data_IF_465098476949
#
_entry.id   IF_465098476949
#
_cell.length_a   1.000
_cell.length_b   1.000
_cell.length_c   1.000
_cell.angle_alpha   90.00
_cell.angle_beta   90.00
_cell.angle_gamma   90.00
#
_symmetry.space_group_name_H-M   'P 1'
#
loop_
_entity.id
_entity.type
_entity.pdbx_description
1 polymer ?
#
# COMPACT_ATOMS: atom_id res chain seq x y z
N UNK A 1 19.08 1.95 -9.43
CA UNK A 1 18.60 1.08 -8.26
C UNK A 1 17.44 0.14 -8.63
N UNK A 2 17.58 -1.08 -8.39
CA UNK A 2 16.34 -2.28 -8.44
C UNK A 2 15.38 -2.21 -6.26
N UNK A 3 14.53 -1.70 -6.90
CA UNK A 3 13.67 -1.55 -5.40
C UNK A 3 13.26 -2.76 -4.76
N UNK A 4 13.86 -2.98 -3.91
CA UNK A 4 13.96 -4.38 -2.78
C UNK A 4 12.25 -4.45 -2.18
N UNK A 5 11.83 -5.99 -2.55
CA UNK A 5 10.19 -6.59 -1.60
C UNK A 5 11.05 -6.49 0.04
N UNK A 6 9.67 -6.13 1.21
CA UNK A 6 10.12 -5.85 2.13
C UNK A 6 8.83 -5.66 2.90
N UNK A 7 8.85 -5.34 4.41
CA UNK A 7 8.05 -4.54 4.83
C UNK A 7 8.74 -3.15 5.12
N UNK A 8 7.40 -2.12 4.53
CA UNK A 8 8.15 -0.45 4.32
C UNK A 8 7.12 0.46 5.61
N UNK A 9 7.70 1.52 5.65
CA UNK A 9 6.86 2.69 5.84
C UNK A 9 6.73 3.57 4.75
N UNK A 10 5.63 4.03 4.40
CA UNK A 10 5.79 4.57 3.52
C UNK A 10 5.25 6.45 4.15
N UNK A 11 5.75 7.38 3.88
CA UNK A 11 5.67 8.62 4.65
C UNK A 11 5.22 9.66 3.62
N UNK A 12 4.49 10.67 4.13
CA UNK A 12 4.39 12.32 2.62
C UNK A 12 4.56 13.42 3.33
N UNK A 13 4.54 14.14 2.84
CA UNK A 13 4.74 15.40 3.45
C UNK A 13 3.52 16.24 3.14
N UNK A 14 2.85 16.57 4.17
CA UNK A 14 1.31 17.42 4.32
C UNK A 14 1.77 18.63 4.83
N UNK A 15 1.67 19.50 4.66
CA UNK A 15 2.17 20.96 5.24
C UNK A 15 2.87 20.72 5.95
N UNK A 16 4.62 20.49 5.78
CA UNK A 16 5.87 20.61 6.53
C UNK A 16 5.74 19.34 7.14
N UNK A 17 4.52 18.75 7.40
CA UNK A 17 4.55 17.17 8.62
C UNK A 17 4.98 16.16 7.80
N UNK A 18 5.71 15.56 8.34
CA UNK A 18 5.99 13.98 8.23
C UNK A 18 4.22 13.08 8.29
N UNK A 19 4.25 12.57 7.68
CA UNK A 19 2.52 11.84 7.74
C UNK A 19 2.43 10.27 6.95
N UNK A 20 2.39 9.34 7.94
CA UNK A 20 2.04 7.98 7.89
C UNK A 20 0.94 7.68 6.51
N UNK A 21 1.22 6.82 5.69
CA UNK A 21 0.51 7.08 4.37
C UNK A 21 -0.16 5.42 4.90
N UNK A 22 -1.64 5.17 5.49
CA UNK A 22 -1.54 3.84 5.85
C UNK A 22 -3.42 3.40 5.84
N UNK A 23 -3.54 2.43 6.49
CA UNK A 23 -5.20 2.45 6.64
C UNK A 23 -5.31 3.55 7.79
N UNK A 24 -7.02 3.75 8.37
CA UNK A 24 -7.27 4.29 9.37
C UNK A 24 -7.23 3.67 10.97
N UNK A 25 -6.74 4.31 11.87
CA UNK A 25 -6.39 4.18 13.53
C UNK A 25 -8.13 3.18 13.86
N UNK A 26 -8.83 3.42 13.46
CA UNK A 26 -10.20 2.71 13.38
C UNK A 26 -11.12 2.56 12.53
N UNK A 27 -11.83 1.77 12.31
CA UNK A 27 -12.36 1.61 10.72
C UNK A 27 -13.55 0.77 11.30
N UNK A 28 -14.75 0.62 11.18
CA UNK A 28 -15.74 -0.56 10.57
C UNK A 28 -15.83 -1.87 10.62
N UNK A 29 -16.29 -2.34 10.83
CA UNK A 29 -16.41 -3.79 10.84
C UNK A 29 -16.57 -4.64 9.57
N UNK A 30 -17.48 -3.75 8.74
CA UNK A 30 -18.04 -4.34 7.32
C UNK A 30 -16.20 -4.64 6.61
N UNK A 31 -16.90 -5.50 5.23
CA UNK A 31 -16.14 -6.15 4.80
C UNK A 31 -15.64 -5.06 3.17
N UNK A 32 -16.25 -3.68 3.36
CA UNK A 32 -16.30 -2.89 2.12
C UNK A 32 -14.75 -2.18 2.30
N UNK A 33 -13.99 -1.95 0.74
CA UNK A 33 -13.47 -1.38 0.70
C UNK A 33 -12.98 -0.13 1.26
N UNK A 34 -11.82 -0.18 2.02
CA UNK A 34 -11.20 0.85 3.35
C UNK A 34 -10.23 2.01 2.36
N UNK A 35 -9.92 3.18 2.59
CA UNK A 35 -9.49 4.17 2.62
C UNK A 35 -8.70 4.23 2.78
N UNK A 36 -7.60 4.46 1.82
CA UNK A 36 -6.03 4.88 2.07
C UNK A 36 -6.21 6.37 2.42
N UNK A 37 -4.93 6.33 4.05
CA UNK A 37 -4.99 7.76 4.04
C UNK A 37 -3.36 8.57 4.51
N UNK A 38 -3.27 10.00 4.31
CA UNK A 38 -2.21 10.92 4.51
C UNK A 38 -2.70 10.77 5.91
N UNK A 39 -2.21 10.36 7.17
CA UNK A 39 -2.29 9.63 8.59
C UNK A 39 -2.26 11.57 8.82
N UNK A 40 -3.00 11.58 9.87
CA UNK A 40 -2.65 12.81 11.06
C UNK A 40 -0.86 12.78 11.59
N UNK A 41 -0.33 13.54 11.29
CA UNK A 41 1.01 13.81 12.47
C UNK A 41 0.83 13.45 13.90
N UNK A 42 2.17 12.31 14.22
CA UNK A 42 1.84 11.84 15.64
C UNK A 42 1.18 10.51 15.95
N UNK A 43 0.51 10.42 15.00
CA UNK A 43 0.26 8.43 14.58
C UNK A 43 1.18 7.97 15.23
N UNK A 44 2.04 7.16 16.23
CA UNK A 44 2.79 6.65 16.99
C UNK A 44 2.73 5.31 17.07
N UNK A 45 1.68 4.41 16.91
CA UNK A 45 1.58 3.54 16.21
C UNK A 45 2.59 2.70 14.46
N UNK A 46 3.36 1.96 14.62
CA UNK A 46 3.76 1.71 12.99
C UNK A 46 2.89 1.01 12.27
N UNK A 47 2.11 1.22 11.12
CA UNK A 47 1.69 0.64 10.27
C UNK A 47 2.26 0.12 8.75
N UNK A 48 3.36 -1.00 9.17
CA UNK A 48 4.12 -1.04 7.72
C UNK A 48 3.09 -1.93 7.08
N UNK A 49 3.88 -1.20 5.42
CA UNK A 49 3.14 -2.21 4.15
C UNK A 49 4.20 -2.77 3.72
N UNK A 50 3.36 -3.92 3.21
CA UNK A 50 4.01 -5.41 3.11
C UNK A 50 3.89 -4.75 1.59
N UNK A 51 5.50 -4.68 0.58
CA UNK A 51 5.55 -4.92 -0.35
C UNK A 51 6.22 -6.39 -1.42
N UNK A 52 5.86 -6.46 -1.98
CA UNK A 52 5.45 -7.82 -2.91
C UNK A 52 6.17 -7.48 -4.48
N UNK A 53 7.03 -7.77 -4.92
CA UNK A 53 7.54 -7.48 -6.42
C UNK A 53 6.30 -8.40 -7.25
N UNK A 54 6.18 -8.18 -8.79
CA UNK A 54 4.59 -8.69 -9.70
C UNK A 54 5.14 -8.57 -11.38
N UNK A 55 5.33 -9.68 -11.98
CA UNK A 55 5.79 -9.25 -13.09
C UNK A 55 4.94 -7.82 -13.36
N UNK A 56 6.29 -6.96 -14.00
CA UNK A 56 5.24 -5.60 -14.33
C UNK A 56 4.38 -4.40 -13.44
N UNK A 57 4.33 -4.79 -11.97
CA UNK A 57 4.21 -4.42 -11.05
C UNK A 57 4.41 -4.69 -9.53
N UNK A 58 3.74 -4.08 -8.36
CA UNK A 58 3.80 -3.85 -7.27
C UNK A 58 2.80 -4.50 -6.10
N UNK A 59 2.66 -5.08 -6.09
CA UNK A 59 1.41 -5.46 -5.15
C UNK A 59 1.83 -4.33 -3.36
N UNK A 60 0.91 -3.62 -3.26
CA UNK A 60 1.19 -3.22 -1.98
C UNK A 60 0.14 -3.40 -1.20
N UNK A 61 0.68 -4.37 -0.11
CA UNK A 61 -0.27 -4.71 1.17
C UNK A 61 0.00 -3.68 2.22
N UNK A 62 -1.33 -3.36 2.79
CA UNK A 62 -1.51 -2.60 4.15
C UNK A 62 -2.20 -3.13 5.33
N UNK A 63 -2.16 -3.67 6.03
CA UNK A 63 -2.51 -4.57 7.08
C UNK A 63 -3.13 -5.89 6.96
N UNK A 64 -2.29 -6.23 5.98
CA UNK A 64 -2.24 -7.72 5.33
C UNK A 64 -3.38 -7.96 4.49
N UNK A 65 -3.32 -6.86 3.91
CA UNK A 65 -5.07 -6.73 2.84
C UNK A 65 -4.44 -5.89 1.16
N UNK A 66 -4.39 -6.55 0.06
CA UNK A 66 -4.14 -5.94 -1.34
C UNK A 66 -4.79 -4.31 -1.42
N UNK A 67 -3.99 -3.56 -2.02
CA UNK A 67 -4.19 -2.28 -2.72
C UNK A 67 -4.71 -1.99 -4.02
N UNK A 68 -5.75 -1.64 -4.33
CA UNK A 68 -5.79 -1.35 -5.91
C UNK A 68 -6.99 -0.02 -6.15
N UNK A 69 -7.84 -0.40 -7.25
CA UNK A 69 -9.31 0.25 -7.31
C UNK A 69 -10.29 -0.03 -7.70
N UNK A 70 -11.23 0.36 -7.23
CA UNK A 70 -12.49 -0.58 -7.30
C UNK A 70 -13.00 -0.43 -9.01
N UNK A 71 -13.72 -1.20 -9.06
CA UNK A 71 -14.52 -1.26 -10.72
C UNK A 71 -15.71 -0.66 -10.87
N UNK A 72 -15.03 0.47 -11.31
CA UNK A 72 -16.30 1.65 -11.94
C UNK A 72 -14.52 2.59 -11.26
N UNK A 73 -14.71 3.66 -12.31
CA UNK A 73 -13.17 4.60 -12.00
C UNK A 73 -13.78 6.16 -11.46
N UNK A 74 -15.24 6.23 -11.53
CA UNK A 74 -16.21 7.07 -10.60
C UNK A 74 -15.29 7.53 -9.53
N UNK A 75 -14.79 6.37 -8.33
CA UNK A 75 -14.03 6.79 -7.36
C UNK A 75 -12.42 6.60 -7.95
N UNK A 76 -11.70 7.93 -8.55
CA UNK A 76 -10.96 8.68 -8.24
C UNK A 76 -9.80 8.39 -7.06
N UNK A 77 -9.69 7.25 -6.42
CA UNK A 77 -9.05 6.72 -4.55
C UNK A 77 -8.53 5.05 -5.10
N UNK A 78 -7.54 5.14 -4.37
CA UNK A 78 -7.17 3.61 -4.25
C UNK A 78 -7.80 3.09 -2.60
N UNK A 79 -8.19 2.21 -2.66
CA UNK A 79 -8.58 1.30 -1.56
C UNK A 79 -7.44 -0.07 -1.23
N UNK A 80 -7.98 -0.48 0.24
CA UNK A 80 -7.84 -1.31 0.97
C UNK A 80 -8.90 -2.41 0.60
N UNK A 81 -8.63 -3.42 -0.16
CA UNK A 81 -9.97 -4.59 -0.06
C UNK A 81 -9.59 -5.49 0.83
N UNK A 82 -10.72 -5.41 1.79
CA UNK A 82 -10.67 -6.83 3.47
C UNK A 82 -11.37 -7.96 2.46
N UNK A 83 -12.22 -7.90 1.86
CA UNK A 83 -12.50 -9.03 1.17
C UNK A 83 -12.43 -8.99 -0.90
N UNK A 84 -11.80 -9.25 -1.25
CA UNK A 84 -10.81 -9.63 -2.79
C UNK A 84 -12.68 -9.96 -4.10
N UNK A 85 -13.75 -9.86 -3.33
CA UNK A 85 -14.62 -9.61 -4.25
C UNK A 85 -14.86 -9.25 -5.91
N UNK A 86 -14.72 -10.41 -7.05
CA UNK A 86 -14.04 -9.85 -8.22
C UNK A 86 -15.36 -8.59 -8.83
N UNK A 87 -16.03 -8.64 -8.18
CA UNK A 87 -17.18 -8.09 -8.75
C UNK A 87 -17.33 -6.41 -8.50
N UNK A 88 -16.81 -5.85 -7.19
CA UNK A 88 -15.76 -4.68 -6.52
C UNK A 88 -14.25 -3.85 -7.19
N UNK A 89 -13.64 -5.43 -7.32
CA UNK A 89 -11.97 -4.93 -7.55
C UNK A 89 -11.89 -4.63 -9.04
N UNK A 90 -11.23 -3.50 -9.36
CA UNK A 90 -11.37 -2.92 -10.44
C UNK A 90 -9.57 -3.50 -11.20
N UNK A 91 -8.61 -3.03 -10.47
CA UNK A 91 -7.63 -3.53 -10.63
C UNK A 91 -6.62 -3.56 -9.38
N UNK A 92 -6.07 -4.91 -8.88
CA UNK A 92 -4.65 -4.56 -7.52
C UNK A 92 -3.42 -4.50 -7.96
N UNK A 93 -2.70 -3.44 -7.26
CA UNK A 93 -1.41 -3.15 -7.03
C UNK A 93 -1.09 -1.96 -8.45
N UNK A 94 0.02 -1.34 -8.36
CA UNK A 94 0.57 -0.33 -8.76
C UNK A 94 2.15 -0.10 -9.35
N UNK A 95 2.27 0.67 -9.84
CA UNK A 95 3.62 1.48 -10.60
C UNK A 95 4.66 2.20 -9.59
N UNK A 96 5.91 1.66 -9.31
CA UNK A 96 6.56 2.76 -8.86
C UNK A 96 7.24 3.74 -9.81
N UNK A 97 7.19 4.78 -9.84
CA UNK A 97 7.99 5.74 -10.56
C UNK A 97 8.63 6.60 -9.60
N UNK A 98 9.98 6.87 -10.04
CA UNK A 98 11.08 7.58 -9.14
C UNK A 98 11.26 8.93 -9.40
N UNK A 99 11.32 9.67 -8.35
CA UNK A 99 11.21 11.31 -8.56
C UNK A 99 12.26 12.28 -8.68
N UNK A 100 13.50 11.47 -8.35
CA UNK A 100 14.94 11.82 -8.67
C UNK A 100 15.49 12.03 -6.85
N UNK A 101 14.78 12.29 -6.26
CA UNK A 101 15.07 12.35 -4.77
C UNK A 101 14.92 10.60 -4.59
N UNK A 102 16.08 10.12 -3.78
CA UNK A 102 16.64 8.77 -2.83
C UNK A 102 15.15 8.51 -2.16
N UNK A 103 14.84 7.00 -2.69
CA UNK A 103 13.94 6.37 -1.70
C UNK A 103 12.66 7.07 -1.84
N UNK A 104 12.08 8.21 -3.01
CA UNK A 104 11.12 8.97 -3.08
C UNK A 104 10.65 8.80 -4.61
N UNK A 105 9.19 8.17 -4.43
CA UNK A 105 8.32 7.45 -5.86
C UNK A 105 7.07 8.06 -5.60
N UNK A 106 6.55 8.41 -6.96
CA UNK A 106 5.47 8.40 -7.36
C UNK A 106 4.73 7.05 -7.49
N UNK A 107 3.46 6.80 -7.19
CA UNK A 107 2.95 5.34 -7.06
C UNK A 107 1.44 5.89 -8.24
N UNK A 108 1.67 5.37 -9.29
CA UNK A 108 0.59 4.97 -10.14
C UNK A 108 -0.05 3.83 -10.88
N UNK A 109 -1.73 4.07 -11.12
CA UNK A 109 -2.24 3.08 -11.90
C UNK A 109 -1.05 2.27 -12.51
N UNK A 110 -1.37 0.65 -12.60
CA UNK A 110 -1.23 0.05 -14.07
C UNK A 110 -1.29 0.46 -15.38
N UNK A 111 -2.19 0.95 -15.74
CA UNK A 111 -2.22 1.53 -16.95
C UNK A 111 -1.34 3.02 -16.89
N UNK A 112 -0.68 3.47 -16.35
CA UNK A 112 0.00 4.63 -15.63
C UNK A 112 -0.33 5.92 -16.46
N UNK A 113 -1.87 6.38 -15.71
CA UNK A 113 -2.63 7.39 -16.36
C UNK A 113 -3.16 8.05 -14.64
N UNK A 114 -2.67 7.42 -13.78
CA UNK A 114 -3.14 8.36 -12.82
C UNK A 114 -1.93 7.91 -11.31
N UNK A 115 -2.14 8.83 -10.86
CA UNK A 115 -0.96 8.91 -9.61
C UNK A 115 -1.61 9.34 -8.14
N UNK A 116 -1.16 8.20 -7.12
CA UNK A 116 -1.74 8.63 -5.92
C UNK A 116 -1.32 10.20 -5.78
N UNK A 117 -2.39 11.10 -5.25
CA UNK A 117 -1.91 12.29 -4.14
C UNK A 117 -3.08 13.01 -3.25
N UNK A 118 -2.65 12.89 -1.64
CA UNK A 118 -3.26 13.43 -0.92
C UNK A 118 -4.22 14.13 -1.26
N UNK A 119 -5.81 14.13 -0.91
CA UNK A 119 -6.67 15.32 -1.13
C UNK A 119 -6.49 15.96 -0.04
N UNK A 120 -7.21 17.52 -0.64
CA UNK A 120 -7.13 18.64 0.03
C UNK A 120 -7.84 18.57 1.61
N UNK A 121 -9.03 18.35 1.42
CA UNK A 121 -9.62 18.03 2.70
C UNK A 121 -8.98 17.08 3.97
N UNK A 122 -8.96 17.96 5.35
CA UNK A 122 -8.80 16.86 6.32
C UNK A 122 -9.84 16.62 6.93
N UNK A 123 -9.84 15.00 7.43
CA UNK A 123 -10.87 14.61 7.80
C UNK A 123 -10.50 14.04 9.62
N UNK A 124 -11.40 13.22 10.41
CA UNK A 124 -11.19 12.67 11.40
C UNK A 124 -8.79 12.12 11.54
N UNK A 125 -9.13 11.17 10.17
CA UNK A 125 -7.95 10.52 10.37
C UNK A 125 -6.69 10.68 9.39
N UNK A 126 -7.02 12.00 9.15
CA UNK A 126 -6.21 13.00 8.60
C UNK A 126 -6.27 13.61 6.79
N UNK A 127 -6.18 12.99 6.13
CA UNK A 127 -5.95 13.23 4.68
C UNK A 127 -6.48 11.92 3.49
N UNK A 128 -7.11 11.97 2.68
CA UNK A 128 -7.60 10.57 1.91
C UNK A 128 -6.33 10.73 0.64
N UNK A 129 -5.86 9.60 0.47
CA UNK A 129 -5.03 9.81 -0.77
C UNK A 129 -6.43 9.15 -1.81
N UNK A 130 -6.10 10.10 -3.18
CA UNK A 130 -6.97 10.13 -4.20
C UNK A 130 -6.17 9.54 -5.29
N UNK A 131 -6.69 9.86 -6.56
CA UNK A 131 -6.37 9.67 -7.78
C UNK A 131 -6.07 10.51 -8.91
N UNK A 132 -5.03 11.66 -8.99
CA UNK A 132 -4.68 12.63 -9.98
C UNK A 132 -4.39 12.07 -11.34
N UNK A 133 -4.31 13.21 -12.23
CA UNK A 133 -3.38 13.25 -13.19
C UNK A 133 -2.35 13.35 -12.91
N UNK A 134 -0.51 12.87 -13.57
CA UNK A 134 0.23 13.26 -13.47
C UNK A 134 0.62 14.96 -13.52
N UNK A 135 1.34 15.33 -12.35
CA UNK A 135 1.58 16.38 -11.73
C UNK A 135 2.73 16.83 -11.35
N UNK A 136 3.39 18.01 -11.38
CA UNK A 136 4.83 18.40 -10.47
C UNK A 136 4.25 18.52 -9.07
N UNK A 137 2.98 18.25 -8.31
CA UNK A 137 2.71 18.51 -7.61
C UNK A 137 3.04 17.68 -6.23
N UNK A 138 4.17 18.62 -5.27
CA UNK A 138 4.72 17.71 -4.12
C UNK A 138 4.31 16.38 -3.37
N UNK A 139 2.32 16.54 -3.49
CA UNK A 139 1.40 15.66 -3.28
C UNK A 139 1.30 14.96 -3.47
N UNK A 140 2.22 14.35 -4.70
CA UNK A 140 2.16 13.02 -5.36
C UNK A 140 3.53 12.00 -5.28
N UNK A 141 3.98 12.60 -4.10
CA UNK A 141 5.62 12.05 -3.91
C UNK A 141 5.71 11.42 -2.48
N UNK A 142 5.61 10.10 -2.30
CA UNK A 142 6.40 9.53 -1.50
C UNK A 142 7.28 8.80 -1.11
N UNK A 143 7.50 8.70 0.38
CA UNK A 143 8.82 8.31 0.99
C UNK A 143 9.10 6.87 1.52
N UNK A 144 10.00 6.17 0.89
CA UNK A 144 9.55 4.65 1.22
C UNK A 144 10.74 4.76 2.09
N UNK A 145 10.77 4.09 3.70
CA UNK A 145 12.10 3.54 4.43
C UNK A 145 11.77 1.88 4.62
N UNK A 146 12.90 1.61 4.52
CA UNK A 146 12.66 -0.25 4.10
C UNK A 146 12.86 -0.25 5.86
N UNK A 147 11.80 -1.34 6.26
CA UNK A 147 12.28 -1.93 7.82
C UNK A 147 13.08 -3.16 7.58
N UNK A 148 12.48 -4.12 6.97
CA UNK A 148 12.97 -5.67 6.88
C UNK A 148 12.87 -6.15 5.65
N UNK A 149 13.93 -6.60 4.70
CA UNK A 149 13.77 -7.50 3.38
C UNK A 149 12.72 -8.49 3.81
N UNK A 150 11.45 -9.41 3.08
CA UNK A 150 11.30 -10.44 2.77
C UNK A 150 12.31 -11.13 1.94
N UNK A 151 12.90 -12.09 2.61
CA UNK A 151 13.55 -13.25 2.00
C UNK A 151 12.00 -14.58 1.78
N UNK A 152 11.40 -14.86 0.46
CA UNK A 152 10.59 -15.98 1.06
C UNK A 152 11.64 -17.26 1.29
N UNK A 153 12.87 -17.24 1.80
CA UNK A 153 13.29 -18.82 1.98
C UNK A 153 14.10 -18.55 3.24
N UNK A 154 13.86 -17.21 4.00
CA UNK A 154 14.50 -17.16 5.66
C UNK A 154 13.22 -17.36 6.41
N UNK A 155 13.01 -17.74 7.58
CA UNK A 155 12.28 -17.80 8.64
C UNK A 155 12.34 -16.85 8.84
N UNK A 156 10.95 -16.08 9.52
CA UNK A 156 10.95 -14.82 10.13
C UNK A 156 11.58 -14.77 11.38
N UNK A 157 12.56 -13.09 11.56
CA UNK A 157 12.87 -13.37 12.49
C UNK A 157 12.37 -12.78 14.59
N UNK A 158 12.62 -13.47 15.27
CA UNK A 158 12.28 -14.09 16.27
C UNK A 158 11.82 -12.34 17.11
N UNK A 159 12.98 -11.77 17.23
CA UNK A 159 13.23 -10.27 17.74
C UNK A 159 11.78 -9.38 17.13
N UNK A 160 11.39 -9.68 16.08
CA UNK A 160 10.31 -9.63 15.31
C UNK A 160 9.07 -9.41 15.61
N UNK A 161 8.99 -10.75 15.88
CA UNK A 161 7.51 -11.38 16.17
C UNK A 161 7.35 -11.12 17.83
N UNK A 162 8.24 -11.05 18.73
CA UNK A 162 8.59 -10.46 19.99
C UNK A 162 7.68 -9.12 20.27
N UNK A 163 8.20 -8.23 19.06
CA UNK A 163 7.88 -6.79 19.38
C UNK A 163 6.65 -5.99 18.61
N UNK A 164 6.51 -6.79 17.33
CA UNK A 164 5.19 -6.40 16.74
C UNK A 164 3.81 -7.80 16.67
N UNK A 165 3.94 -8.97 17.46
CA UNK A 165 3.18 -10.36 17.04
C UNK A 165 3.71 -11.05 15.86
N UNK A 166 3.20 -12.57 15.99
CA UNK A 166 3.11 -13.18 14.50
C UNK A 166 2.67 -12.39 13.53
N UNK A 167 3.28 -12.20 12.27
CA UNK A 167 2.73 -12.29 11.09
C UNK A 167 1.23 -13.03 11.40
N UNK A 168 -0.09 -13.01 10.54
CA UNK A 168 -0.64 -14.10 10.47
C UNK A 168 -0.25 -14.89 9.09
N UNK A 169 -0.01 -16.26 9.15
CA UNK A 169 0.26 -17.24 8.48
C UNK A 169 -0.75 -16.82 7.79
N UNK A 170 -0.50 -15.90 6.40
CA UNK A 170 -1.28 -16.10 4.93
C UNK A 170 -1.16 -17.40 4.66
N UNK A 171 -1.97 -18.75 4.61
CA UNK A 171 -2.08 -19.95 3.67
C UNK A 171 -1.79 -19.45 2.58
N UNK A 172 -0.76 -19.73 1.94
CA UNK A 172 -0.49 -20.14 0.27
C UNK A 172 -1.62 -20.69 0.06
N UNK A 173 -2.08 -20.12 -0.49
CA UNK A 173 -3.91 -20.61 -1.03
C UNK A 173 -2.73 -21.63 -2.44
N UNK A 174 -3.12 -22.99 -2.30
CA UNK A 174 -2.91 -24.07 -3.22
C UNK A 174 -3.37 -23.50 -4.99
N UNK A 175 -2.53 -22.98 -5.21
CA UNK A 175 -2.89 -22.45 -6.93
C UNK A 175 -1.03 -22.78 -7.78
N UNK A 176 -0.92 -23.70 -7.42
CA UNK A 176 0.18 -24.81 -7.85
C UNK A 176 -0.21 -26.07 -8.22
N UNK A 177 -1.10 -26.66 -7.66
CA UNK A 177 -1.58 -28.09 -8.06
C UNK A 177 -2.66 -28.31 -9.33
N UNK A 178 -2.69 -27.30 -10.13
CA UNK A 178 -3.56 -27.26 -11.62
C UNK A 178 -2.99 -27.42 -12.89
N UNK A 179 -1.65 -28.26 -12.80
CA UNK A 179 -0.91 -28.48 -13.90
C UNK A 179 -0.06 -29.58 -13.71
N UNK A 180 -0.12 -31.08 -14.28
CA UNK A 180 0.64 -31.86 -14.07
C UNK A 180 -0.47 -32.74 -12.93
N UNK A 181 -1.38 -33.88 -13.64
CA UNK A 181 -1.55 -35.52 -12.82
C UNK A 181 -2.68 -35.91 -14.01
N UNK A 182 -2.43 -36.68 -14.64
CA UNK A 182 -2.84 -37.28 -15.76
C UNK A 182 -4.17 -37.02 -16.93
#
# INVERSE_FOLDING_TARGET
MSFRQGYYTIITKVEGSECQVSRATSEDLNLDPKYIWALKPGVSELRPWLIKKTDGYIDLEVLGTHTGVTKGISERKPFAFIDDRPSEVGAIGWILEPTGDPDTYRIKTKDGRLYWQFGDRELSQGRIIELAEKSGDPRQEFKFYLHREVNFRQRLDPEWERKYGRVPEIPLTDRKQRRFRA
#
